data_IF_016478872862
#
_entry.id   IF_016478872862
#
_cell.length_a   1.000
_cell.length_b   1.000
_cell.length_c   1.000
_cell.angle_alpha   90.00
_cell.angle_beta   90.00
_cell.angle_gamma   90.00
#
_symmetry.space_group_name_H-M   'P 1'
#
loop_
_entity.id
_entity.type
_entity.pdbx_description
1 polymer ?
#
# COMPACT_ATOMS: atom_id res chain seq x y z
N UNK A 1 72.87 -2.47 4.48
CA UNK A 1 71.50 -3.39 4.51
C UNK A 1 70.30 -2.58 5.66
N UNK A 2 69.77 -1.91 4.63
CA UNK A 2 68.40 -1.11 5.53
C UNK A 2 67.02 -1.75 5.04
N UNK A 3 66.72 -2.73 6.07
CA UNK A 3 65.35 -2.98 6.07
C UNK A 3 64.27 -1.81 6.09
N UNK A 4 63.49 -1.61 5.27
CA UNK A 4 62.29 -0.65 4.57
C UNK A 4 61.30 -1.21 5.04
N UNK A 5 60.54 -0.78 6.52
CA UNK A 5 59.21 -1.50 7.16
C UNK A 5 58.39 -0.84 6.58
N UNK A 6 57.44 -1.75 5.07
CA UNK A 6 56.28 -1.05 4.78
C UNK A 6 55.37 -1.04 5.76
N UNK A 7 54.56 -0.01 6.42
CA UNK A 7 53.49 -0.05 7.36
C UNK A 7 52.21 0.23 6.40
N UNK A 8 51.52 -1.02 7.03
CA UNK A 8 49.86 -1.24 6.83
C UNK A 8 49.25 -0.38 7.11
N UNK A 9 48.51 0.56 5.80
CA UNK A 9 47.71 1.55 5.63
C UNK A 9 46.21 0.39 6.21
N UNK A 10 45.78 1.26 7.16
CA UNK A 10 44.24 0.70 7.85
C UNK A 10 43.42 1.53 6.54
N UNK A 11 43.46 1.13 5.18
CA UNK A 11 42.32 1.13 3.90
C UNK A 11 40.58 0.77 4.40
N UNK A 12 40.67 0.23 5.59
CA UNK A 12 38.88 0.45 5.63
C UNK A 12 38.46 1.13 6.16
N UNK A 13 38.77 2.45 6.84
CA UNK A 13 38.23 3.30 7.50
C UNK A 13 37.96 4.18 6.38
N UNK A 14 38.34 4.43 5.40
CA UNK A 14 37.78 5.40 3.98
C UNK A 14 37.07 5.31 3.36
N UNK A 15 36.27 4.16 3.37
CA UNK A 15 34.83 3.47 2.77
C UNK A 15 33.56 3.63 2.85
N UNK A 16 33.54 3.41 4.65
CA UNK A 16 32.39 3.76 5.79
C UNK A 16 32.60 4.96 6.05
N UNK A 17 33.27 6.22 5.65
CA UNK A 17 33.33 7.59 5.60
C UNK A 17 32.82 8.61 4.56
N UNK A 18 32.92 7.50 3.49
CA UNK A 18 32.76 7.71 1.83
C UNK A 18 31.28 7.48 1.84
N UNK A 19 31.01 6.10 2.45
CA UNK A 19 29.42 5.81 2.52
C UNK A 19 28.19 6.76 3.50
N UNK A 20 28.80 7.05 4.30
CA UNK A 20 28.63 8.08 5.11
C UNK A 20 28.20 9.88 4.62
N UNK A 21 29.33 9.96 4.00
CA UNK A 21 29.18 11.24 3.36
C UNK A 21 28.20 11.62 2.24
N UNK A 22 27.88 10.09 2.10
CA UNK A 22 27.16 9.96 0.74
C UNK A 22 25.89 10.18 0.95
N UNK A 23 25.27 9.74 1.89
CA UNK A 23 24.12 9.37 2.55
C UNK A 23 23.76 10.80 2.98
N UNK A 24 24.65 12.12 3.53
CA UNK A 24 24.33 13.29 3.77
C UNK A 24 23.66 14.13 2.58
N UNK A 25 24.32 14.02 1.19
CA UNK A 25 23.42 14.84 0.33
C UNK A 25 22.09 14.28 -0.69
N UNK A 26 21.70 13.17 -0.26
CA UNK A 26 20.26 12.72 -0.77
C UNK A 26 18.89 13.31 0.30
N UNK A 27 19.55 14.01 1.32
CA UNK A 27 18.45 15.08 2.06
C UNK A 27 18.20 16.51 1.19
N UNK A 28 17.68 16.51 -0.22
CA UNK A 28 16.68 17.59 0.04
C UNK A 28 16.28 17.44 -1.81
N UNK A 29 15.27 16.26 -1.53
CA UNK A 29 13.77 15.73 -2.34
C UNK A 29 13.32 17.71 -2.16
N UNK A 30 13.20 18.11 -3.02
CA UNK A 30 12.85 19.60 -3.16
C UNK A 30 11.13 19.59 -3.42
N UNK A 31 10.76 19.82 -2.54
CA UNK A 31 9.34 20.13 -2.31
C UNK A 31 8.80 20.93 -3.18
N UNK A 32 8.36 20.51 -4.57
CA UNK A 32 8.13 21.07 -5.52
C UNK A 32 6.32 21.38 -5.23
N UNK A 33 5.99 22.95 -5.81
CA UNK A 33 4.91 23.67 -5.90
C UNK A 33 3.68 22.54 -6.22
N UNK A 34 2.87 21.96 -6.38
CA UNK A 34 2.02 21.40 -6.95
C UNK A 34 1.33 22.13 -7.97
N UNK A 35 1.84 21.76 -9.35
CA UNK A 35 0.46 21.51 -10.67
C UNK A 35 0.03 20.50 -10.61
N UNK A 36 -1.46 20.09 -10.14
CA UNK A 36 -2.20 19.17 -10.21
C UNK A 36 -2.06 18.38 -11.11
N UNK A 37 -1.79 17.32 -11.50
CA UNK A 37 -2.03 16.53 -12.74
C UNK A 37 -3.08 15.57 -12.43
N UNK A 38 -4.23 16.13 -12.58
CA UNK A 38 -5.20 14.79 -12.31
C UNK A 38 -5.05 13.68 -13.07
N UNK A 39 -5.28 12.80 -12.30
CA UNK A 39 -5.48 11.26 -12.51
C UNK A 39 -6.74 11.37 -13.83
N UNK A 40 -6.23 10.61 -14.83
CA UNK A 40 -7.48 10.26 -15.76
C UNK A 40 -7.41 9.04 -16.50
N UNK A 41 -9.11 8.80 -16.05
CA UNK A 41 -9.80 9.04 -15.18
C UNK A 41 -9.81 9.12 -13.86
N UNK A 42 -10.57 10.18 -13.55
CA UNK A 42 -10.57 10.63 -12.01
C UNK A 42 -10.81 9.19 -11.30
N UNK A 43 -10.00 8.90 -10.02
CA UNK A 43 -10.80 7.57 -9.58
C UNK A 43 -11.78 7.58 -9.36
N UNK A 44 -12.75 6.50 -9.34
CA UNK A 44 -14.18 6.07 -9.09
C UNK A 44 -14.90 6.70 -7.80
N UNK A 45 -15.24 8.05 -7.47
CA UNK A 45 -15.74 8.82 -6.70
C UNK A 45 -16.96 7.93 -6.20
N UNK A 46 -17.19 6.92 -5.43
CA UNK A 46 -18.45 6.64 -5.47
C UNK A 46 -18.95 5.84 -3.76
N UNK A 47 -19.64 6.37 -3.33
CA UNK A 47 -20.12 5.49 -2.11
C UNK A 47 -20.24 4.16 -2.89
N UNK A 48 -18.89 3.10 -2.12
CA UNK A 48 -19.46 1.58 -2.55
C UNK A 48 -20.19 1.28 -1.62
N UNK A 49 -21.53 0.78 -2.29
CA UNK A 49 -22.21 0.11 -0.72
C UNK A 49 -22.16 -1.72 -0.66
N UNK A 50 -22.01 -2.33 0.42
CA UNK A 50 -21.69 -3.50 -0.16
C UNK A 50 -23.55 -4.50 -0.37
N UNK A 51 -23.89 -4.95 -1.27
CA UNK A 51 -25.01 -6.17 -1.55
C UNK A 51 -24.19 -6.89 -2.68
N UNK A 52 -23.67 -8.16 -2.18
CA UNK A 52 -23.47 -9.59 -2.42
C UNK A 52 -24.57 -10.23 -2.34
N UNK A 53 -26.01 -9.70 -2.12
CA UNK A 53 -27.24 -10.36 -1.90
C UNK A 53 -27.53 -11.25 -0.98
N UNK A 54 -26.05 -11.69 -0.17
CA UNK A 54 -26.35 -11.99 0.90
C UNK A 54 -25.96 -11.05 2.15
N UNK A 55 -25.67 -9.69 1.63
CA UNK A 55 -25.46 -8.60 2.34
C UNK A 55 -23.78 -8.54 3.10
N UNK A 56 -22.89 -9.16 3.14
CA UNK A 56 -21.81 -9.34 3.72
C UNK A 56 -20.51 -9.07 3.50
N UNK A 57 -20.91 -8.63 2.36
CA UNK A 57 -19.45 -8.24 1.03
C UNK A 57 -19.86 -6.69 0.47
N UNK A 58 -18.75 -5.84 0.52
CA UNK A 58 -18.45 -4.86 -0.33
C UNK A 58 -17.88 -4.84 -1.46
N UNK A 59 -18.89 -5.09 -2.88
CA UNK A 59 -18.08 -4.92 -3.82
C UNK A 59 -17.43 -3.87 -4.70
N UNK A 60 -16.53 -3.87 -5.42
CA UNK A 60 -15.62 -2.90 -5.42
C UNK A 60 -15.28 -3.55 -6.94
N UNK A 61 -15.88 -2.60 -8.31
CA UNK A 61 -16.19 -3.46 -9.69
C UNK A 61 -16.50 -4.55 -9.21
N UNK A 62 -16.03 -5.60 -10.35
CA UNK A 62 -16.13 -6.70 -10.54
C UNK A 62 -15.53 -7.32 -11.81
N UNK A 63 -15.51 -8.92 -11.50
CA UNK A 63 -14.63 -9.68 -12.05
C UNK A 63 -14.66 -9.80 -13.73
N UNK A 64 -15.93 -9.21 -14.81
CA UNK A 64 -16.19 -8.65 -15.77
C UNK A 64 -16.01 -6.95 -16.29
N UNK A 65 -15.97 -6.37 -15.35
CA UNK A 65 -15.60 -4.95 -15.17
C UNK A 65 -14.99 -4.36 -13.56
N UNK A 66 -13.76 -4.78 -14.09
CA UNK A 66 -12.62 -4.50 -12.64
C UNK A 66 -12.55 -2.88 -13.38
N UNK A 67 -12.32 -2.61 -12.22
CA UNK A 67 -12.17 -0.95 -12.06
C UNK A 67 -9.90 -0.44 -12.55
N UNK A 68 -10.30 0.31 -13.37
CA UNK A 68 -9.03 0.60 -14.06
C UNK A 68 -8.29 1.45 -13.08
N UNK A 69 -7.21 1.35 -12.53
CA UNK A 69 -6.19 1.68 -11.70
C UNK A 69 -4.94 2.04 -12.23
N UNK A 70 -4.23 3.18 -12.56
CA UNK A 70 -2.96 3.51 -12.80
C UNK A 70 -2.58 4.29 -11.53
N UNK A 71 -1.91 3.66 -11.16
CA UNK A 71 -0.59 4.39 -10.13
C UNK A 71 0.13 6.04 -10.64
N UNK A 72 0.31 6.79 -9.74
CA UNK A 72 1.15 8.09 -9.87
C UNK A 72 2.10 7.62 -8.62
N UNK A 73 2.76 7.01 -8.36
CA UNK A 73 4.05 7.16 -7.71
C UNK A 73 4.50 8.76 -7.15
N UNK A 74 4.31 9.47 -7.91
CA UNK A 74 4.92 11.27 -7.27
C UNK A 74 3.93 11.70 -7.50
N UNK A 75 2.17 11.60 -7.38
CA UNK A 75 1.33 12.12 -6.85
C UNK A 75 1.37 11.14 -4.85
N UNK A 76 2.04 12.57 -4.42
CA UNK A 76 1.34 12.59 -3.26
C UNK A 76 -0.01 12.49 -2.47
N UNK A 77 -1.19 12.79 -3.44
CA UNK A 77 -2.47 11.97 -3.28
C UNK A 77 -3.17 10.78 -3.49
N UNK A 78 -3.44 10.17 -2.48
CA UNK A 78 -3.54 8.85 -2.64
C UNK A 78 -5.20 8.81 -3.22
N UNK A 79 -5.11 7.57 -4.24
CA UNK A 79 -7.06 7.17 -4.07
C UNK A 79 -7.50 7.14 -3.39
N UNK A 80 -8.52 8.15 -3.09
CA UNK A 80 -9.34 8.44 -2.10
C UNK A 80 -10.99 7.25 -2.77
N UNK A 81 -11.06 6.24 -1.64
CA UNK A 81 -12.72 5.63 -2.02
C UNK A 81 -13.39 6.28 -0.17
N UNK A 82 -14.86 5.95 -0.58
CA UNK A 82 -15.78 6.16 0.39
C UNK A 82 -16.61 4.69 0.90
N UNK A 83 -16.76 4.28 1.86
CA UNK A 83 -17.45 3.17 1.65
C UNK A 83 -18.86 3.80 2.96
N UNK A 84 -19.98 3.11 2.57
CA UNK A 84 -21.02 2.78 3.26
C UNK A 84 -21.67 2.04 3.85
N UNK A 85 -20.89 1.58 4.84
CA UNK A 85 -21.49 0.16 5.71
C UNK A 85 -22.78 0.58 5.90
N UNK A 86 -24.18 -0.74 6.02
CA UNK A 86 -25.02 -0.71 6.09
C UNK A 86 -25.46 -1.49 7.06
N UNK A 87 -25.98 -1.44 8.44
CA UNK A 87 -25.70 -2.53 9.09
C UNK A 87 -26.72 -3.22 9.49
N UNK A 88 -28.13 -3.22 8.36
CA UNK A 88 -29.56 -3.65 8.71
C UNK A 88 -29.52 -4.43 7.70
N UNK A 89 -28.75 -4.20 6.64
CA UNK A 89 -29.12 -4.77 5.34
C UNK A 89 -27.66 -6.02 5.08
N UNK A 90 -26.89 -6.09 6.32
CA UNK A 90 -25.94 -6.75 5.32
C UNK A 90 -25.72 -8.12 6.58
N UNK A 91 -26.61 -8.26 7.15
CA UNK A 91 -26.57 -9.55 8.08
C UNK A 91 -25.65 -9.63 9.20
N UNK A 92 -25.35 -8.21 9.87
CA UNK A 92 -25.24 -7.92 10.96
C UNK A 92 -25.62 -7.85 12.51
N UNK A 93 -26.77 -8.33 12.36
CA UNK A 93 -28.17 -8.45 12.98
C UNK A 93 -27.71 -8.17 14.91
N UNK A 94 -26.34 -8.90 14.81
CA UNK A 94 -25.90 -9.07 16.17
C UNK A 94 -24.59 -8.61 16.44
N UNK A 95 -24.33 -7.42 15.90
CA UNK A 95 -22.71 -6.87 16.31
C UNK A 95 -21.97 -5.92 17.30
N UNK A 96 -21.80 -6.53 18.06
CA UNK A 96 -20.57 -5.81 19.00
C UNK A 96 -19.36 -5.59 18.27
N UNK A 97 -17.98 -5.27 19.49
CA UNK A 97 -17.24 -4.94 19.33
C UNK A 97 -16.30 -6.44 18.63
N UNK A 98 -15.81 -6.31 17.32
CA UNK A 98 -15.10 -7.97 16.94
C UNK A 98 -16.19 -8.28 15.40
N UNK A 99 -17.36 -7.16 15.24
CA UNK A 99 -18.20 -7.48 13.93
C UNK A 99 -17.22 -7.51 12.56
N UNK A 100 -16.96 -8.38 11.96
CA UNK A 100 -16.56 -8.24 10.43
C UNK A 100 -17.73 -7.82 8.85
N UNK A 101 -16.85 -6.88 8.02
CA UNK A 101 -17.35 -7.26 6.98
C UNK A 101 -16.42 -7.29 5.57
N UNK A 102 -16.55 -8.06 4.75
CA UNK A 102 -15.80 -8.43 3.73
C UNK A 102 -15.27 -6.98 2.70
N UNK A 103 -14.42 -6.56 2.56
CA UNK A 103 -14.03 -5.72 0.87
C UNK A 103 -13.72 -6.76 0.31
N UNK A 104 -14.33 -6.77 -0.90
CA UNK A 104 -13.60 -7.00 -2.28
C UNK A 104 -13.52 -6.43 -3.46
N UNK A 105 -12.48 -6.06 -4.08
CA UNK A 105 -11.95 -6.07 -5.13
C UNK A 105 -11.83 -6.41 -6.26
N UNK A 106 -12.60 -5.49 -7.57
CA UNK A 106 -11.54 -5.85 -9.02
C UNK A 106 -10.93 -4.62 -9.49
N UNK A 107 -9.47 -5.01 -9.42
CA UNK A 107 -9.06 -4.10 -10.23
C UNK A 107 -8.01 -4.46 -11.38
N UNK A 108 -7.95 -3.76 -12.33
CA UNK A 108 -7.08 -3.84 -13.75
C UNK A 108 -6.19 -2.55 -13.38
N UNK A 109 -4.57 -2.98 -13.58
CA UNK A 109 -3.53 -2.25 -13.91
C UNK A 109 -3.59 -1.34 -14.85
N UNK A 110 -3.76 -0.11 -15.03
CA UNK A 110 -3.54 0.98 -16.14
C UNK A 110 -2.65 0.43 -17.15
N UNK A 111 -2.32 1.26 -18.50
CA UNK A 111 -0.93 1.50 -19.30
C UNK A 111 -0.10 2.33 -18.73
N UNK A 112 1.01 1.73 -18.78
CA UNK A 112 2.36 2.77 -18.15
C UNK A 112 1.91 4.24 -18.63
N UNK A 113 1.97 5.08 -17.87
CA UNK A 113 2.17 6.33 -18.45
C UNK A 113 3.44 7.06 -18.51
N UNK A 114 3.65 8.22 -19.57
CA UNK A 114 5.27 8.14 -20.05
C UNK A 114 6.45 8.84 -18.77
N UNK A 115 5.66 9.13 -17.73
CA UNK A 115 6.70 9.32 -16.45
C UNK A 115 6.65 7.78 -15.68
N UNK A 116 6.04 6.93 -15.84
CA UNK A 116 6.06 6.01 -15.06
C UNK A 116 6.04 4.49 -15.19
N UNK A 117 6.70 3.55 -16.07
CA UNK A 117 7.33 2.74 -17.20
C UNK A 117 7.65 1.90 -15.70
N UNK A 118 7.68 2.02 -14.68
CA UNK A 118 7.49 0.86 -13.62
C UNK A 118 6.60 0.12 -13.08
N UNK A 119 6.89 -1.13 -13.16
CA UNK A 119 5.69 -2.25 -12.52
C UNK A 119 5.42 -1.82 -11.03
N UNK A 120 4.01 -2.10 -10.52
CA UNK A 120 3.82 -1.62 -9.32
C UNK A 120 4.40 -3.06 -8.62
N UNK A 121 4.59 -2.93 -7.45
CA UNK A 121 5.42 -3.91 -6.63
C UNK A 121 4.11 -4.12 -5.10
N UNK A 122 3.97 -3.42 -5.03
CA UNK A 122 2.94 -3.61 -3.87
C UNK A 122 1.46 -2.38 -3.56
N UNK A 123 0.76 -2.88 -2.72
CA UNK A 123 -0.76 -1.80 -2.61
C UNK A 123 -0.61 -1.96 -1.25
N UNK A 124 -0.93 -0.63 -0.88
CA UNK A 124 -1.18 0.40 0.14
C UNK A 124 -2.43 0.76 0.57
N UNK A 125 -3.11 0.30 1.93
CA UNK A 125 -4.77 1.54 2.07
C UNK A 125 -4.94 1.85 3.56
N UNK A 126 -4.65 2.59 3.59
CA UNK A 126 -4.88 3.40 4.77
C UNK A 126 -6.51 4.52 4.93
N UNK A 127 -6.71 3.57 6.30
CA UNK A 127 -8.65 4.14 6.95
C UNK A 127 -8.28 5.69 7.60
N UNK A 128 -9.18 6.42 6.66
CA UNK A 128 -9.00 8.15 7.55
C UNK A 128 -9.32 8.09 9.02
N UNK A 129 -8.99 8.00 10.02
CA UNK A 129 -9.28 7.42 11.46
C UNK A 129 -10.55 9.03 11.80
N UNK A 130 -10.21 9.87 10.80
CA UNK A 130 -10.84 11.00 11.54
C UNK A 130 -12.11 11.61 10.74
N UNK A 131 -12.20 10.38 9.64
CA UNK A 131 -13.40 11.08 8.79
C UNK A 131 -14.70 9.92 9.06
N UNK A 132 -15.76 10.27 9.38
CA UNK A 132 -16.97 9.37 9.60
C UNK A 132 -16.63 8.75 10.40
N UNK A 133 -16.73 7.71 10.70
CA UNK A 133 -16.51 6.71 11.75
C UNK A 133 -15.08 5.76 11.17
N UNK A 134 -14.45 6.64 10.52
CA UNK A 134 -12.90 5.57 10.22
C UNK A 134 -12.43 4.82 11.59
N UNK A 135 -12.20 6.20 12.24
CA UNK A 135 -11.64 5.83 13.89
C UNK A 135 -12.20 4.35 14.85
N UNK A 136 -13.43 3.72 14.22
CA UNK A 136 -14.22 2.15 14.59
C UNK A 136 -14.14 1.39 13.74
N UNK A 137 -13.03 1.29 12.36
CA UNK A 137 -12.61 0.42 12.15
C UNK A 137 -11.80 -0.33 11.86
N UNK A 138 -11.03 -0.96 11.69
CA UNK A 138 -9.31 -1.73 11.54
C UNK A 138 -9.62 -2.59 10.40
N UNK A 139 -8.67 -3.28 9.32
CA UNK A 139 -8.17 -3.64 8.98
C UNK A 139 -7.31 -5.03 9.76
N UNK A 140 -8.33 -6.57 9.74
CA UNK A 140 -7.72 -7.39 10.46
C UNK A 140 -6.70 -8.45 9.46
N UNK A 141 -7.18 -8.07 8.40
CA UNK A 141 -6.16 -9.22 7.32
C UNK A 141 -6.93 -8.86 6.13
N UNK A 142 -6.07 -9.83 4.60
CA UNK A 142 -6.75 -9.44 3.49
C UNK A 142 -5.81 -10.37 3.17
N UNK A 143 -6.19 -10.83 1.62
CA UNK A 143 -5.22 -11.55 0.15
C UNK A 143 -5.31 -10.60 -0.72
N UNK A 144 -4.71 -10.49 -1.94
CA UNK A 144 -4.35 -9.94 -2.69
C UNK A 144 -4.13 -11.43 -3.69
N UNK A 145 -4.87 -11.48 -4.81
CA UNK A 145 -4.64 -12.41 -5.98
C UNK A 145 -4.02 -11.45 -7.08
N UNK A 146 -2.75 -12.34 -7.44
CA UNK A 146 -2.13 -11.51 -8.87
C UNK A 146 -1.99 -13.30 -9.31
N UNK A 147 -1.44 -13.34 -11.03
CA UNK A 147 -1.09 -13.98 -11.52
C UNK A 147 -0.30 -15.31 -11.25
N UNK A 148 0.52 -14.46 -10.58
CA UNK A 148 1.35 -15.13 -9.72
C UNK A 148 1.02 -16.27 -8.20
N UNK A 149 -0.13 -15.82 -8.02
CA UNK A 149 -0.46 -16.38 -6.67
C UNK A 149 -0.95 -15.83 -5.92
N UNK A 150 -1.71 -15.91 -4.77
CA UNK A 150 -2.09 -15.11 -3.49
C UNK A 150 -0.92 -14.42 -2.51
N UNK A 151 -1.47 -13.50 -2.18
CA UNK A 151 -0.31 -12.69 -1.48
C UNK A 151 -0.90 -12.31 -0.16
N UNK A 152 -0.66 -12.64 0.86
CA UNK A 152 -1.22 -12.36 2.21
C UNK A 152 -1.02 -10.68 2.45
N UNK A 153 -1.98 -9.72 3.08
CA UNK A 153 -2.05 -8.35 3.46
C UNK A 153 -1.08 -8.77 5.18
N UNK A 154 -0.72 -7.80 5.09
CA UNK A 154 0.40 -7.26 6.57
C UNK A 154 -0.75 -5.97 7.34
N UNK A 155 -0.93 -6.32 8.34
CA UNK A 155 -1.95 -5.04 9.18
C UNK A 155 -1.10 -3.86 9.95
N UNK A 156 -0.68 -2.83 10.54
CA UNK A 156 -0.52 -1.89 11.36
C UNK A 156 -0.66 -2.62 12.76
N UNK A 157 0.38 -2.02 13.56
CA UNK A 157 -0.26 -2.50 15.03
C UNK A 157 -1.36 -1.80 15.44
N UNK A 158 -2.03 -0.62 14.98
CA UNK A 158 -2.73 0.08 15.34
C UNK A 158 -4.06 -0.35 14.28
N UNK A 159 -4.37 -1.12 13.18
CA UNK A 159 -5.04 -1.43 12.46
C UNK A 159 -5.66 -0.62 10.94
N UNK A 160 -5.19 0.71 10.72
CA UNK A 160 -5.21 1.33 10.68
C UNK A 160 -5.13 1.77 8.83
N UNK A 161 -3.77 0.81 8.73
CA UNK A 161 -3.34 0.35 7.51
C UNK A 161 -3.16 -1.20 7.15
N UNK A 162 -3.28 -1.22 5.93
CA UNK A 162 -3.18 -2.47 5.07
C UNK A 162 -2.19 -2.85 3.54
N UNK A 163 -0.99 -3.56 3.85
CA UNK A 163 -0.33 -3.42 3.28
C UNK A 163 -0.06 -4.96 2.13
N UNK A 164 0.63 -5.02 1.03
CA UNK A 164 0.43 -6.38 0.46
C UNK A 164 1.98 -6.02 -0.48
N UNK A 165 3.07 -6.58 -0.20
CA UNK A 165 3.78 -7.08 -1.33
C UNK A 165 3.77 -8.45 -2.30
N UNK A 166 4.04 -7.84 -3.33
CA UNK A 166 4.05 -8.83 -4.49
C UNK A 166 5.08 -8.45 -5.50
N UNK A 167 5.49 -9.70 -7.21
CA UNK A 167 6.46 -9.19 -7.56
C UNK A 167 6.12 -8.26 -8.81
N UNK A 168 6.81 -7.54 -9.17
CA UNK A 168 6.61 -6.57 -10.29
C UNK A 168 5.61 -7.23 -11.42
N UNK A 169 4.29 -6.58 -11.25
CA UNK A 169 3.12 -6.65 -12.01
C UNK A 169 3.15 -5.50 -13.43
N UNK A 170 3.16 -6.83 -14.24
CA UNK A 170 2.99 -5.59 -16.01
C UNK A 170 1.58 -4.63 -16.00
N UNK A 171 1.21 -3.90 -16.71
CA UNK A 171 0.28 -2.90 -16.83
C UNK A 171 -0.97 -4.41 -17.58
N UNK A 172 -1.67 -3.76 -17.34
CA UNK A 172 -3.04 -4.52 -17.53
C UNK A 172 -3.42 -5.96 -16.98
N UNK A 173 -2.89 -6.21 -16.42
CA UNK A 173 -2.80 -7.69 -14.92
C UNK A 173 -4.31 -6.70 -13.99
N UNK A 174 -4.88 -7.96 -14.52
CA UNK A 174 -6.05 -8.20 -13.61
C UNK A 174 -5.40 -8.59 -12.26
N UNK A 175 -5.93 -7.78 -10.78
CA UNK A 175 -5.78 -8.17 -9.41
C UNK A 175 -7.52 -8.07 -9.41
N UNK A 176 -7.82 -8.92 -7.77
CA UNK A 176 -8.44 -9.24 -6.83
C UNK A 176 -7.66 -8.74 -5.52
N UNK A 177 -8.90 -8.21 -4.41
CA UNK A 177 -8.04 -8.10 -3.21
C UNK A 177 -9.50 -8.05 -2.57
N UNK A 178 -9.17 -9.05 -1.39
CA UNK A 178 -10.06 -10.06 -0.74
C UNK A 178 -9.88 -9.56 0.84
N UNK A 179 -10.43 -8.66 1.24
CA UNK A 179 -9.97 -7.25 2.88
C UNK A 179 -11.20 -7.87 3.96
N UNK A 180 -10.74 -7.44 4.88
CA UNK A 180 -11.67 -7.54 6.43
C UNK A 180 -11.50 -6.45 7.06
N UNK A 181 -12.73 -6.08 7.30
CA UNK A 181 -12.57 -4.41 8.17
C UNK A 181 -13.85 -4.96 9.06
N UNK A 182 -13.27 -4.38 10.32
CA UNK A 182 -13.57 -5.30 11.48
C UNK A 182 -13.98 -4.00 12.46
N UNK A 183 -15.36 -3.48 12.90
CA UNK A 183 -16.01 -3.13 14.08
C UNK A 183 -15.02 -2.89 15.25
N UNK A 184 -14.59 -2.16 15.92
CA UNK A 184 -14.36 -1.69 17.24
C UNK A 184 -14.80 -0.74 18.01
N UNK A 185 -16.01 -0.31 17.74
CA UNK A 185 -16.90 0.54 18.63
C UNK A 185 -18.21 -0.04 19.26
N UNK A 186 -18.45 0.65 20.32
CA UNK A 186 -19.50 -0.20 21.40
C UNK A 186 -20.84 -0.64 20.47
N UNK A 187 -20.87 -1.88 21.26
CA UNK A 187 -22.20 -2.59 20.31
C UNK A 187 -23.38 -1.65 20.44
N UNK A 188 -24.07 -1.04 19.58
CA UNK A 188 -25.31 0.08 19.32
C UNK A 188 -26.76 -0.89 19.21
N UNK A 189 -28.00 -0.89 19.55
CA UNK A 189 -28.90 -1.55 19.73
C UNK A 189 -29.69 -0.38 18.50
N UNK A 190 -29.79 -1.33 17.08
CA UNK A 190 -30.35 -0.65 16.16
C UNK A 190 -31.67 0.20 16.08
N UNK A 191 -31.98 1.01 16.49
CA UNK A 191 -33.59 2.22 16.20
C UNK A 191 -34.19 1.76 15.13
N UNK A 192 -35.54 1.49 16.13
CA UNK A 192 -36.60 0.85 14.87
C UNK A 192 -36.95 1.82 13.39
N UNK A 193 -36.06 2.69 13.08
CA UNK A 193 -35.66 3.29 11.64
C UNK A 193 -34.23 3.24 10.89
N UNK A 194 -33.40 2.62 11.49
CA UNK A 194 -32.21 1.95 10.55
C UNK A 194 -31.38 2.43 10.08
N UNK A 195 -30.93 3.97 10.64
CA UNK A 195 -30.22 4.68 10.09
C UNK A 195 -28.70 4.28 10.26
N UNK A 196 -28.38 3.03 10.59
CA UNK A 196 -27.14 2.38 10.69
C UNK A 196 -26.03 2.74 9.70
N UNK A 197 -26.26 3.51 9.14
CA UNK A 197 -25.15 3.97 7.79
C UNK A 197 -23.74 4.44 8.34
N UNK A 198 -22.51 3.60 8.18
CA UNK A 198 -21.63 3.95 9.05
C UNK A 198 -20.36 4.29 7.43
N UNK A 199 -20.02 5.67 7.61
CA UNK A 199 -18.73 6.61 6.21
C UNK A 199 -17.78 6.20 6.90
N UNK A 200 -16.76 5.64 5.75
CA UNK A 200 -15.48 5.41 6.49
C UNK A 200 -15.01 6.20 5.29
N UNK A 201 -13.87 6.50 5.04
CA UNK A 201 -12.71 7.15 3.59
C UNK A 201 -11.49 5.84 3.95
N UNK A 202 -11.15 5.87 2.94
CA UNK A 202 -9.90 4.46 2.96
C UNK A 202 -8.83 5.20 1.83
N UNK A 203 -7.86 5.63 1.63
CA UNK A 203 -6.88 6.31 1.09
C UNK A 203 -5.67 4.77 0.54
N UNK A 204 -5.68 4.82 -0.85
CA UNK A 204 -4.94 3.89 -1.47
C UNK A 204 -3.85 4.76 -2.33
N UNK A 205 -2.67 4.17 -1.96
CA UNK A 205 -1.37 4.22 -2.40
C UNK A 205 -0.51 2.96 -3.11
N UNK A 206 -1.46 2.27 -4.60
CA UNK A 206 0.02 1.46 -5.01
C UNK A 206 1.24 2.03 -5.23
N UNK A 207 2.16 1.52 -4.80
CA UNK A 207 3.62 1.86 -4.84
C UNK A 207 4.52 1.91 -5.90
N UNK A 208 6.19 1.89 -6.67
CA UNK A 208 6.67 1.58 -7.38
C UNK A 208 7.63 1.76 -6.13
N UNK A 209 8.50 0.74 -6.63
CA UNK A 209 9.92 0.40 -5.47
C UNK A 209 10.88 1.23 -5.42
N UNK A 210 10.77 2.01 -4.30
CA UNK A 210 11.25 3.29 -3.73
C UNK A 210 12.90 3.33 -4.72
N UNK A 211 13.41 4.19 -5.25
CA UNK A 211 14.63 3.86 -5.80
C UNK A 211 16.23 4.29 -4.90
N UNK A 212 15.74 4.42 -3.66
CA UNK A 212 16.83 3.76 -2.35
C UNK A 212 16.99 2.81 -2.17
N UNK A 213 16.03 1.98 -2.20
CA UNK A 213 15.78 0.39 -1.90
C UNK A 213 17.32 -0.30 -2.81
N UNK A 214 16.68 -0.17 -4.20
CA UNK A 214 17.59 -0.59 -4.95
C UNK A 214 19.40 0.09 -4.90
N UNK A 215 19.55 1.36 -4.34
CA UNK A 215 20.87 1.69 -3.95
C UNK A 215 21.08 1.52 -3.11
N UNK A 216 21.04 0.85 -2.26
CA UNK A 216 21.37 0.25 -1.26
C UNK A 216 21.70 -1.14 -1.24
N UNK A 217 20.32 -2.14 -2.36
CA UNK A 217 21.24 -3.27 -2.58
C UNK A 217 22.22 -3.21 -3.46
N UNK A 218 22.77 -2.26 -4.32
CA UNK A 218 23.44 -1.91 -5.57
C UNK A 218 24.84 -1.85 -4.20
N UNK A 219 25.13 -0.89 -3.63
CA UNK A 219 25.52 -0.92 -2.22
C UNK A 219 26.40 -1.74 -1.80
N UNK A 220 25.32 -2.78 -1.03
CA UNK A 220 25.46 -3.93 -0.55
C UNK A 220 26.48 -5.50 -1.14
N UNK A 221 25.57 -5.47 -2.74
CA UNK A 221 26.18 -6.01 -3.55
C UNK A 221 28.17 -5.79 -3.76
N UNK A 222 28.05 -4.46 -4.48
CA UNK A 222 29.44 -4.18 -4.12
C UNK A 222 30.61 -4.23 -3.44
N UNK A 223 29.69 -3.73 -2.21
CA UNK A 223 30.77 -4.35 -0.78
C UNK A 223 31.33 -5.89 -0.46
N UNK A 224 29.86 -6.65 -0.75
CA UNK A 224 30.34 -7.93 -0.86
C UNK A 224 31.48 -8.64 -2.06
N UNK A 225 31.05 -7.72 -3.08
CA UNK A 225 32.12 -8.31 -3.94
C UNK A 225 33.47 -7.77 -3.55
N UNK A 226 33.64 -6.32 -3.47
CA UNK A 226 35.04 -5.83 -2.80
C UNK A 226 35.80 -6.50 -1.40
N UNK A 227 35.04 -7.13 -0.59
CA UNK A 227 35.32 -8.00 0.24
C UNK A 227 35.90 -9.42 -0.50
N UNK A 228 35.44 -10.19 -1.18
CA UNK A 228 35.80 -11.36 -1.80
C UNK A 228 36.93 -10.76 -2.62
N UNK A 229 37.20 -9.83 -3.11
CA UNK A 229 38.54 -9.35 -4.13
C UNK A 229 39.59 -9.32 -3.18
N UNK A 230 39.19 -8.65 -2.08
CA UNK A 230 40.44 -8.82 -0.71
C UNK A 230 40.54 -10.25 0.04
N UNK A 231 40.17 -10.87 -0.12
CA UNK A 231 40.42 -12.25 0.42
C UNK A 231 41.03 -13.53 -0.56
N UNK A 232 41.36 -13.12 -2.21
CA UNK A 232 41.73 -13.82 -3.07
C UNK A 232 43.19 -13.40 -3.33
#
# INVERSE_FOLDING_TARGET
MSKIKLSRFPGGVCLVFIGLLLLSFMGNAQAGTLIGVAQDPPPPMGPFFGDDENGDMIMVGTPTNPIPVTPDPTSTAPWMKEFVINRDGQGWSESGPGSMVSVMEFITLGPPTSSHPLPIVDWHEDIDPTVGDGGKFKWVGGVIETPSGPHPGKTSTDGFSIWFDFPPLPPGTPIKITKDLMWTGSTITPGPNGENNYLIKINEQPSVPEPSSLLLCGLALLGAAAYRRHQS
#
